data_IF_478758330760
#
_entry.id   IF_478758330760
#
_cell.length_a   1.000
_cell.length_b   1.000
_cell.length_c   1.000
_cell.angle_alpha   90.00
_cell.angle_beta   90.00
_cell.angle_gamma   90.00
#
_symmetry.space_group_name_H-M   'P 1'
#
loop_
_entity.id
_entity.type
_entity.pdbx_description
1 polymer ?
#
# COMPACT_ATOMS: atom_id res chain seq x y z
N UNK A 1 28.83 20.39 -16.59
CA UNK A 1 27.55 19.79 -16.49
C UNK A 1 26.53 19.69 -15.24
N UNK A 2 26.01 20.64 -14.91
CA UNK A 2 25.90 20.94 -13.42
C UNK A 2 24.90 19.73 -13.06
N UNK A 3 24.94 18.90 -12.23
CA UNK A 3 24.21 17.68 -10.87
C UNK A 3 23.92 18.66 -9.89
N UNK A 4 22.70 19.57 -10.45
CA UNK A 4 21.71 20.41 -8.99
C UNK A 4 20.92 21.47 -9.31
N UNK A 5 20.34 21.13 -10.20
CA UNK A 5 19.06 22.11 -11.03
C UNK A 5 17.95 21.42 -9.55
N UNK A 6 18.27 21.94 -8.39
CA UNK A 6 16.68 22.02 -7.36
C UNK A 6 16.12 21.96 -7.80
N UNK A 7 14.99 21.30 -8.40
CA UNK A 7 13.82 21.35 -8.98
C UNK A 7 12.44 22.20 -8.24
N UNK A 8 12.63 23.77 -8.63
CA UNK A 8 11.62 24.34 -7.52
C UNK A 8 9.82 24.16 -7.05
N UNK A 9 9.79 23.04 -6.82
CA UNK A 9 8.43 22.71 -6.03
C UNK A 9 7.64 23.91 -6.03
N UNK A 10 6.04 24.06 -6.35
CA UNK A 10 5.06 25.19 -5.99
C UNK A 10 5.53 25.06 -4.33
N UNK A 11 4.90 26.36 -3.88
CA UNK A 11 4.58 26.33 -2.53
C UNK A 11 4.06 25.42 -1.88
N UNK A 12 4.44 25.02 -0.71
CA UNK A 12 3.72 23.81 -0.05
C UNK A 12 3.47 22.35 -0.19
N UNK A 13 4.48 22.15 -1.41
CA UNK A 13 5.03 20.50 -2.00
C UNK A 13 6.63 20.10 -1.78
N UNK A 14 6.53 18.68 -1.16
CA UNK A 14 7.18 18.07 -1.25
C UNK A 14 7.81 17.00 -1.95
N UNK A 15 8.78 16.56 -1.92
CA UNK A 15 8.88 15.22 -2.49
C UNK A 15 8.82 14.11 -1.37
N UNK A 16 7.69 12.85 -1.24
CA UNK A 16 7.25 12.10 -0.88
C UNK A 16 8.31 10.87 -0.48
N UNK A 17 8.76 10.98 0.73
CA UNK A 17 9.82 9.93 1.13
C UNK A 17 9.75 9.16 2.31
N UNK A 18 8.23 8.65 2.05
CA UNK A 18 7.67 7.52 2.28
C UNK A 18 6.79 6.51 1.47
N UNK A 19 7.23 6.70 -0.12
CA UNK A 19 6.77 5.62 -0.96
C UNK A 19 7.65 4.32 -0.85
N UNK A 20 7.30 2.88 -0.78
CA UNK A 20 8.31 2.10 -1.01
C UNK A 20 8.12 1.20 -1.76
N UNK A 21 7.44 1.35 -2.65
CA UNK A 21 6.69 0.64 -3.94
C UNK A 21 6.28 1.31 -4.92
N UNK A 22 6.20 1.09 -6.01
CA UNK A 22 5.91 1.85 -7.57
C UNK A 22 7.16 2.11 -8.66
N UNK A 23 7.19 2.92 -8.97
CA UNK A 23 7.52 2.71 -10.82
C UNK A 23 8.57 4.51 -10.48
N UNK A 24 9.73 4.42 -10.22
CA UNK A 24 10.82 6.01 -10.28
C UNK A 24 10.80 6.55 -11.46
N UNK A 25 9.84 5.86 -12.18
CA UNK A 25 9.81 6.86 -14.20
C UNK A 25 9.53 7.62 -14.30
N UNK A 26 9.28 8.67 -13.69
CA UNK A 26 9.11 10.24 -13.30
C UNK A 26 10.07 11.14 -12.51
N UNK A 27 10.96 11.84 -12.74
CA UNK A 27 11.51 13.01 -12.18
C UNK A 27 10.71 13.43 -10.79
N UNK A 28 9.64 13.47 -11.05
CA UNK A 28 8.77 13.95 -10.05
C UNK A 28 8.46 13.44 -8.83
N UNK A 29 8.02 12.02 -9.22
CA UNK A 29 7.59 11.20 -8.19
C UNK A 29 6.48 11.45 -7.68
N UNK A 30 5.97 11.15 -6.10
CA UNK A 30 4.74 10.93 -5.14
C UNK A 30 5.23 12.57 -4.81
N UNK A 31 4.24 13.43 -4.63
CA UNK A 31 4.69 14.52 -4.13
C UNK A 31 3.44 14.48 -2.48
N UNK A 32 4.15 15.35 -1.41
CA UNK A 32 3.42 15.46 -0.39
C UNK A 32 3.07 16.88 -0.42
N UNK A 33 1.68 17.37 0.34
CA UNK A 33 1.59 18.77 0.59
C UNK A 33 1.32 19.24 1.95
N UNK A 34 1.36 20.74 2.45
CA UNK A 34 1.03 20.93 3.83
C UNK A 34 0.07 20.55 4.68
N UNK A 35 -1.36 20.39 3.63
CA UNK A 35 -2.65 19.95 4.23
C UNK A 35 -2.67 18.32 4.33
N UNK A 36 -1.21 17.87 5.01
CA UNK A 36 -1.78 15.99 4.68
C UNK A 36 -2.07 15.59 3.71
N UNK A 37 -1.42 15.69 2.22
CA UNK A 37 -2.36 14.75 1.01
C UNK A 37 -1.25 15.00 0.41
N UNK A 38 -1.12 13.34 -0.38
CA UNK A 38 -0.23 13.08 -1.19
C UNK A 38 -0.66 13.06 -2.73
N UNK A 39 -0.26 13.35 -3.49
CA UNK A 39 -0.20 14.07 -4.87
C UNK A 39 0.38 12.89 -6.08
N UNK A 40 -0.35 12.14 -6.63
CA UNK A 40 0.04 11.19 -7.17
C UNK A 40 0.57 11.59 -8.62
N UNK A 41 1.18 11.79 -9.61
CA UNK A 41 0.96 12.31 -11.11
C UNK A 41 0.46 11.09 -11.99
N UNK A 42 -0.26 11.63 -12.65
CA UNK A 42 -1.15 10.88 -13.88
C UNK A 42 -0.48 10.58 -14.89
N UNK A 43 0.40 9.69 -15.33
CA UNK A 43 1.15 9.85 -16.09
C UNK A 43 1.18 8.74 -17.59
N UNK A 44 0.27 7.91 -17.05
CA UNK A 44 -0.08 6.87 -17.98
C UNK A 44 -1.22 6.43 -18.43
N UNK A 45 -2.17 6.67 -19.74
CA UNK A 45 -3.44 6.17 -20.03
C UNK A 45 -3.20 4.54 -20.57
N UNK A 46 -4.41 3.75 -20.28
CA UNK A 46 -5.51 4.37 -19.53
C UNK A 46 -5.59 3.90 -17.82
N UNK A 47 -4.53 2.97 -17.29
CA UNK A 47 -4.57 3.01 -16.29
C UNK A 47 -4.52 4.31 -15.36
N UNK A 48 -4.41 5.76 -15.58
CA UNK A 48 -4.61 7.00 -14.81
C UNK A 48 -5.87 7.25 -14.61
N UNK A 49 -7.03 7.46 -16.15
CA UNK A 49 -7.75 7.68 -16.06
C UNK A 49 -8.49 6.52 -15.05
N UNK A 50 -8.09 4.57 -15.11
CA UNK A 50 -8.88 4.12 -14.43
C UNK A 50 -8.88 4.64 -13.11
N UNK A 51 -7.84 4.63 -12.45
CA UNK A 51 -7.94 5.01 -10.86
C UNK A 51 -8.13 5.93 -10.50
N UNK A 52 -8.19 7.13 -11.61
CA UNK A 52 -9.25 8.66 -11.08
C UNK A 52 -10.80 7.80 -11.54
N UNK A 53 -10.97 7.07 -11.71
CA UNK A 53 -12.68 6.87 -12.43
C UNK A 53 -13.36 5.88 -10.78
N UNK A 54 -12.13 5.13 -10.48
CA UNK A 54 -12.51 4.14 -9.70
C UNK A 54 -12.22 4.73 -8.13
N UNK A 55 -11.84 5.74 -7.68
CA UNK A 55 -11.60 6.70 -6.68
C UNK A 55 -13.21 7.06 -6.59
N UNK A 56 -13.42 7.71 -7.65
CA UNK A 56 -14.78 8.72 -8.16
C UNK A 56 -15.76 7.97 -7.74
N UNK A 57 -15.81 6.79 -8.35
CA UNK A 57 -16.93 5.72 -8.19
C UNK A 57 -17.30 5.12 -6.58
N UNK A 58 -16.37 4.79 -5.97
CA UNK A 58 -16.04 4.49 -4.04
C UNK A 58 -16.64 5.87 -3.95
N UNK A 59 -16.42 7.02 -3.86
CA UNK A 59 -17.00 7.96 -3.31
C UNK A 59 -17.91 8.40 -3.77
N UNK A 60 -18.45 8.15 -4.81
CA UNK A 60 -20.00 8.44 -4.92
C UNK A 60 -21.02 7.26 -4.87
N UNK A 61 -20.71 6.20 -5.01
CA UNK A 61 -21.18 5.19 -4.52
C UNK A 61 -22.22 4.80 -3.42
N UNK A 62 -23.87 4.65 -3.35
CA UNK A 62 -24.23 4.42 -1.93
C UNK A 62 -24.55 3.31 -1.92
N UNK A 63 -23.73 2.04 -2.54
CA UNK A 63 -24.10 1.22 -2.56
C UNK A 63 -23.07 -0.09 -2.18
N UNK A 64 -22.77 -1.09 -2.50
CA UNK A 64 -21.22 -1.88 -1.85
C UNK A 64 -19.88 -1.26 -2.16
N UNK A 65 -19.88 -0.77 -3.12
CA UNK A 65 -18.74 -0.16 -3.75
C UNK A 65 -18.60 1.26 -2.87
N UNK A 66 -19.68 1.80 -2.09
CA UNK A 66 -19.02 3.00 -1.45
C UNK A 66 -18.60 2.55 0.22
N UNK A 67 -18.51 1.57 0.73
CA UNK A 67 -18.33 0.52 1.39
C UNK A 67 -16.75 0.78 1.80
N UNK A 68 -15.65 0.76 0.31
CA UNK A 68 -14.57 0.92 -0.13
C UNK A 68 -14.02 1.57 0.72
N UNK A 69 -14.65 2.99 0.74
CA UNK A 69 -13.99 4.10 1.72
C UNK A 69 -13.67 4.00 2.87
N UNK A 70 -14.03 3.23 3.97
CA UNK A 70 -13.13 2.50 4.99
C UNK A 70 -11.95 1.94 4.40
N UNK A 71 -11.75 1.13 3.87
CA UNK A 71 -10.22 0.68 2.94
C UNK A 71 -9.47 1.53 2.56
N UNK A 72 -9.89 2.86 2.02
CA UNK A 72 -8.69 3.22 1.23
C UNK A 72 -9.11 4.61 1.86
N UNK A 73 -7.50 5.05 0.85
CA UNK A 73 -7.39 6.67 1.36
C UNK A 73 -8.77 7.79 0.79
N UNK A 74 -8.78 8.58 1.86
CA UNK A 74 -9.85 9.29 1.06
C UNK A 74 -9.47 10.24 -0.11
N UNK A 75 -9.83 10.59 -1.00
CA UNK A 75 -10.30 10.79 -2.21
C UNK A 75 -10.39 12.65 -2.16
N UNK A 76 -9.36 13.30 -2.81
CA UNK A 76 -9.75 14.52 -2.79
C UNK A 76 -9.69 15.49 -3.67
N UNK A 77 -9.78 14.60 -5.02
CA UNK A 77 -10.14 15.26 -6.30
C UNK A 77 -8.83 14.87 -6.82
N UNK A 78 -8.67 15.61 -8.25
CA UNK A 78 -7.59 15.82 -9.36
C UNK A 78 -7.18 16.87 -9.11
N UNK A 79 -5.97 17.31 -9.19
CA UNK A 79 -5.71 18.83 -9.28
C UNK A 79 -4.49 18.44 -10.80
N UNK A 80 -4.07 20.16 -11.69
CA UNK A 80 -3.33 20.50 -12.16
C UNK A 80 -2.32 21.05 -11.55
N UNK A 81 -0.46 20.60 -12.04
CA UNK A 81 0.18 21.67 -11.24
C UNK A 81 1.25 21.74 -12.65
N UNK A 82 1.56 23.01 -12.75
CA UNK A 82 2.65 23.53 -13.63
C UNK A 82 4.16 23.36 -12.95
N UNK A 83 4.89 21.72 -13.42
CA UNK A 83 6.05 21.88 -12.62
C UNK A 83 6.93 21.96 -13.65
N UNK A 84 8.38 23.09 -13.87
CA UNK A 84 9.65 22.75 -14.98
C UNK A 84 8.78 23.25 -16.51
N UNK A 85 7.47 23.95 -16.45
CA UNK A 85 6.81 24.08 -17.24
C UNK A 85 6.03 23.47 -18.34
N UNK A 86 6.18 22.16 -17.37
CA UNK A 86 4.94 20.98 -17.70
C UNK A 86 3.83 21.40 -16.96
N UNK A 87 2.66 21.01 -17.43
CA UNK A 87 1.62 20.98 -17.13
C UNK A 87 1.23 19.03 -16.60
N UNK A 88 1.12 18.72 -15.30
CA UNK A 88 0.98 17.25 -15.18
C UNK A 88 -0.18 17.51 -13.94
N UNK A 89 -1.42 16.19 -14.56
CA UNK A 89 -2.52 15.91 -13.66
C UNK A 89 -2.13 14.81 -12.31
N UNK A 90 -2.51 15.31 -11.18
CA UNK A 90 -1.96 14.73 -10.35
C UNK A 90 -3.50 13.78 -9.63
N UNK A 91 -3.85 12.84 -9.18
CA UNK A 91 -4.26 12.49 -8.14
C UNK A 91 -4.00 12.84 -7.02
N UNK A 92 -5.34 13.25 -5.81
CA UNK A 92 -5.01 14.03 -4.58
C UNK A 92 -5.90 13.26 -3.40
N UNK A 93 -4.66 12.17 -2.97
CA UNK A 93 -5.25 11.18 -1.65
C UNK A 93 -4.70 11.75 -0.28
N UNK A 94 -5.18 11.32 0.91
CA UNK A 94 -5.39 11.22 2.19
C UNK A 94 -3.52 10.92 2.13
N UNK A 95 -2.18 11.17 3.04
CA UNK A 95 -1.62 11.20 3.50
C UNK A 95 -1.49 10.10 4.65
N UNK A 96 -1.40 8.76 4.46
CA UNK A 96 -1.83 8.44 5.59
C UNK A 96 -0.70 8.34 6.69
N UNK A 97 0.46 8.64 5.99
CA UNK A 97 1.79 9.40 6.91
C UNK A 97 2.01 10.52 7.58
N UNK A 98 0.54 11.34 7.74
CA UNK A 98 0.48 12.28 7.95
C UNK A 98 1.03 12.04 9.20
N UNK A 99 1.76 13.50 10.38
CA UNK A 99 1.75 13.44 10.98
C UNK A 99 2.76 12.81 11.85
N UNK A 100 3.12 11.59 10.95
CA UNK A 100 4.03 10.57 12.31
C UNK A 100 5.61 10.91 11.91
N UNK A 101 6.16 10.63 13.18
CA UNK A 101 7.69 11.22 13.37
C UNK A 101 8.48 9.69 12.94
N UNK A 102 8.11 8.63 12.89
CA UNK A 102 9.34 7.24 12.48
C UNK A 102 8.52 6.82 11.86
N UNK A 103 7.64 6.93 10.25
CA UNK A 103 6.60 6.14 9.95
C UNK A 103 7.52 4.76 9.08
N UNK A 104 6.66 3.54 9.87
CA UNK A 104 6.90 2.57 9.10
C UNK A 104 5.57 1.82 8.11
N UNK A 105 6.32 1.70 6.65
CA UNK A 105 5.03 1.50 5.60
C UNK A 105 5.85 0.20 4.92
N UNK A 106 4.70 -0.70 4.75
CA UNK A 106 4.87 -1.73 3.88
C UNK A 106 4.15 -2.28 2.76
N UNK A 107 4.07 -2.27 1.47
CA UNK A 107 3.62 -2.55 0.69
C UNK A 107 3.30 -4.45 0.63
N UNK A 108 2.14 -4.39 0.16
CA UNK A 108 1.66 -5.95 0.21
C UNK A 108 0.63 -6.49 -1.07
N UNK A 109 1.39 -6.44 -2.37
CA UNK A 109 0.56 -6.77 -3.33
C UNK A 109 -0.15 -7.72 -3.49
N UNK A 110 -1.19 -7.69 -3.46
CA UNK A 110 -2.66 -8.86 -3.59
C UNK A 110 -2.80 -9.30 -4.91
N UNK A 111 -3.09 -11.02 -4.66
CA UNK A 111 -3.35 -11.90 -6.29
C UNK A 111 -2.10 -12.44 -6.60
N UNK A 112 -2.40 -13.77 -7.18
CA UNK A 112 -1.15 -14.30 -7.81
C UNK A 112 -0.82 -14.11 -9.20
N UNK A 113 -2.23 -13.53 -9.52
CA UNK A 113 -2.40 -12.95 -10.99
C UNK A 113 -2.28 -11.47 -10.86
N UNK A 114 -1.33 -10.72 -11.02
CA UNK A 114 -0.79 -9.42 -11.58
C UNK A 114 -1.19 -8.23 -12.48
N UNK A 115 -1.57 -9.02 -13.77
CA UNK A 115 -2.00 -8.54 -14.80
C UNK A 115 -3.47 -8.69 -15.20
N UNK A 116 -4.03 -7.36 -15.93
CA UNK A 116 -5.33 -7.53 -15.72
C UNK A 116 -5.48 -8.33 -17.43
N UNK A 117 -6.96 -8.58 -17.55
CA UNK A 117 -7.66 -8.99 -19.00
C UNK A 117 -7.14 -8.73 -19.72
N UNK A 118 -7.00 -7.58 -20.39
CA UNK A 118 -6.18 -6.68 -21.31
C UNK A 118 -4.88 -6.99 -21.22
N UNK A 119 -3.91 -7.39 -20.92
CA UNK A 119 -2.72 -7.25 -20.67
C UNK A 119 -2.02 -7.83 -21.77
N UNK A 120 -1.52 -7.25 -22.74
CA UNK A 120 -0.53 -7.90 -23.98
C UNK A 120 0.54 -8.89 -23.33
N UNK A 121 0.37 -10.08 -23.87
CA UNK A 121 1.10 -11.23 -23.76
C UNK A 121 2.80 -11.10 -23.24
N UNK A 122 3.53 -10.25 -23.71
CA UNK A 122 4.76 -9.78 -23.27
C UNK A 122 4.44 -9.15 -21.56
N UNK A 123 3.32 -8.43 -21.65
CA UNK A 123 3.30 -7.90 -20.19
C UNK A 123 2.83 -8.82 -18.95
N UNK A 124 1.71 -10.16 -19.66
CA UNK A 124 1.95 -10.91 -18.80
C UNK A 124 2.65 -12.01 -18.19
N UNK A 125 4.13 -12.44 -19.18
CA UNK A 125 4.90 -12.95 -18.84
C UNK A 125 5.56 -12.43 -18.05
N UNK A 126 5.83 -10.32 -17.84
CA UNK A 126 7.05 -9.83 -17.06
C UNK A 126 6.17 -10.19 -16.00
N UNK A 127 5.03 -9.43 -15.71
CA UNK A 127 4.35 -9.60 -14.43
C UNK A 127 4.32 -10.85 -13.92
N UNK A 128 4.62 -12.17 -14.15
CA UNK A 128 4.27 -13.78 -14.19
C UNK A 128 5.85 -14.40 -13.44
N UNK A 129 6.54 -13.55 -14.20
CA UNK A 129 7.95 -13.97 -13.79
C UNK A 129 8.62 -13.04 -12.39
N UNK A 130 7.78 -11.90 -12.00
CA UNK A 130 8.39 -10.66 -10.89
C UNK A 130 7.48 -11.70 -9.67
N UNK A 131 8.16 -11.86 -8.57
CA UNK A 131 8.11 -12.22 -7.25
C UNK A 131 7.23 -13.87 -7.48
N UNK A 132 7.21 -14.84 -8.78
CA UNK A 132 7.12 -15.57 -8.99
C UNK A 132 6.47 -16.93 -7.79
N UNK A 133 8.01 -17.15 -6.92
CA UNK A 133 7.74 -17.62 -5.97
C UNK A 133 6.81 -17.45 -4.64
N UNK A 134 6.47 -16.32 -4.66
CA UNK A 134 5.67 -15.99 -3.36
C UNK A 134 3.86 -16.24 -3.55
N UNK A 135 4.21 -15.20 -4.88
CA UNK A 135 2.50 -15.36 -5.61
C UNK A 135 2.30 -16.46 -5.46
N UNK A 136 2.98 -17.53 -5.92
CA UNK A 136 2.29 -18.89 -6.07
C UNK A 136 1.76 -19.63 -5.19
N UNK A 137 3.05 -19.32 -3.85
CA UNK A 137 2.69 -19.63 -2.29
C UNK A 137 1.60 -19.48 -1.31
N UNK A 138 1.56 -18.21 -1.65
CA UNK A 138 0.29 -17.12 -0.75
C UNK A 138 -0.37 -16.68 -1.43
N UNK A 139 0.03 -16.23 -2.49
CA UNK A 139 -1.08 -15.66 -3.69
C UNK A 139 -0.81 -13.70 -3.25
N UNK A 140 0.42 -13.12 -2.89
CA UNK A 140 0.44 -11.95 -2.55
C UNK A 140 2.23 -12.22 -3.03
N UNK A 141 2.60 -11.15 -3.02
CA UNK A 141 3.87 -10.26 -2.66
C UNK A 141 3.89 -9.02 -1.92
N UNK A 142 5.50 -9.28 -1.64
CA UNK A 142 5.91 -8.12 -1.08
C UNK A 142 7.17 -6.98 -1.65
N UNK A 143 6.39 -5.69 -2.21
CA UNK A 143 7.34 -5.09 -3.06
C UNK A 143 8.13 -3.87 -2.25
N UNK A 144 7.86 -3.22 -0.73
CA UNK A 144 8.83 -2.91 -0.65
C UNK A 144 8.37 -2.45 0.83
N UNK A 145 8.92 -2.22 1.79
CA UNK A 145 8.58 -2.05 3.26
C UNK A 145 9.88 -0.82 3.42
N UNK A 146 9.48 -0.12 4.16
CA UNK A 146 10.65 1.17 5.50
C UNK A 146 10.05 0.62 6.60
N UNK A 147 11.17 0.55 7.74
CA UNK A 147 10.92 0.37 9.17
C UNK A 147 11.57 1.06 9.63
N UNK A 148 10.69 1.30 10.85
CA UNK A 148 11.99 1.94 11.90
C UNK A 148 11.68 0.81 12.70
N UNK A 149 13.20 -0.09 13.36
CA UNK A 149 13.47 -0.94 14.00
C UNK A 149 13.73 -0.54 15.37
N UNK A 150 13.18 -0.95 16.25
CA UNK A 150 12.98 0.15 17.85
C UNK A 150 14.36 -0.88 18.46
N UNK A 151 14.24 -1.85 18.14
CA UNK A 151 15.65 -2.94 19.07
C UNK A 151 17.03 -2.49 18.44
N UNK A 152 17.09 -1.97 17.63
CA UNK A 152 18.55 -1.84 16.70
C UNK A 152 18.68 -0.48 16.40
N UNK A 153 17.56 0.27 16.84
CA UNK A 153 17.57 2.09 16.68
C UNK A 153 17.87 2.46 15.56
N UNK A 154 17.13 1.78 14.47
CA UNK A 154 17.92 1.92 13.12
C UNK A 154 16.72 1.83 12.21
N UNK A 155 16.68 2.91 10.81
CA UNK A 155 16.37 2.04 9.88
C UNK A 155 16.28 1.55 8.68
N UNK A 156 15.73 0.10 8.53
CA UNK A 156 15.54 -0.74 7.13
C UNK A 156 14.18 -0.72 6.19
N UNK A 157 15.12 -0.87 5.12
CA UNK A 157 14.59 -0.96 4.17
C UNK A 157 14.45 -2.53 3.47
N UNK A 158 13.74 -2.90 2.38
CA UNK A 158 13.00 -3.91 2.23
C UNK A 158 12.94 -3.59 0.46
N UNK A 159 13.59 -3.41 -0.69
CA UNK A 159 14.08 -2.75 -1.94
C UNK A 159 12.85 -3.94 -2.82
N UNK A 160 12.79 -3.52 -3.39
CA UNK A 160 12.08 -4.33 -4.87
C UNK A 160 12.67 -5.36 -5.04
N UNK A 161 14.04 -5.28 -5.33
CA UNK A 161 14.94 -5.96 -5.73
C UNK A 161 15.02 -7.14 -5.03
N UNK A 162 14.94 -7.16 -3.12
CA UNK A 162 14.85 -7.96 -2.43
C UNK A 162 13.61 -8.73 -2.45
N UNK A 163 13.09 -8.29 -3.15
CA UNK A 163 11.04 -9.23 -2.63
C UNK A 163 10.91 -9.53 -3.81
N UNK A 164 11.80 -9.37 -5.26
CA UNK A 164 11.68 -10.16 -5.99
C UNK A 164 12.38 -11.82 -5.78
N UNK A 165 13.27 -11.76 -5.22
CA UNK A 165 14.46 -12.80 -4.88
C UNK A 165 13.76 -13.40 -3.23
N UNK A 166 12.89 -12.72 -2.88
CA UNK A 166 12.21 -13.39 -1.76
C UNK A 166 11.29 -14.81 -1.94
N UNK A 167 12.34 -16.31 -0.91
CA UNK A 167 11.00 -17.33 -1.10
C UNK A 167 10.22 -17.44 -0.52
N UNK A 168 9.35 -18.22 -0.32
CA UNK A 168 8.04 -18.47 0.42
C UNK A 168 8.79 -19.13 2.17
N UNK A 169 9.81 -19.66 2.85
CA UNK A 169 10.09 -19.58 3.46
C UNK A 169 10.52 -18.13 4.39
N UNK A 170 10.76 -17.36 3.42
CA UNK A 170 11.32 -15.58 4.02
C UNK A 170 10.22 -15.39 4.66
N UNK A 171 8.80 -14.99 4.01
CA UNK A 171 8.16 -14.53 4.02
C UNK A 171 8.12 -13.90 5.80
N UNK A 172 7.46 -15.13 6.47
CA UNK A 172 7.27 -14.58 7.78
C UNK A 172 8.54 -14.00 8.71
N UNK A 173 9.78 -14.34 8.04
CA UNK A 173 10.61 -13.13 8.70
C UNK A 173 10.69 -11.99 8.41
N UNK A 174 10.32 -11.75 6.93
CA UNK A 174 10.17 -10.21 6.98
C UNK A 174 8.77 -9.20 7.29
N UNK A 175 7.82 -9.99 7.99
CA UNK A 175 6.63 -9.94 8.48
C UNK A 175 7.17 -9.41 9.76
N UNK A 176 8.00 -10.68 10.51
CA UNK A 176 8.65 -10.30 11.68
C UNK A 176 9.29 -9.20 12.02
N UNK A 177 10.49 -8.85 11.08
CA UNK A 177 10.87 -7.69 10.86
C UNK A 177 10.03 -6.22 10.87
N UNK A 178 9.33 -6.57 9.90
CA UNK A 178 8.55 -5.41 9.90
C UNK A 178 7.74 -4.90 10.94
N UNK A 179 7.23 -6.00 11.46
CA UNK A 179 6.39 -5.35 12.55
C UNK A 179 6.89 -5.56 14.38
N UNK A 180 8.23 -4.95 14.29
CA UNK A 180 9.09 -5.14 14.90
C UNK A 180 8.68 -5.66 16.14
N UNK A 181 9.26 -7.78 15.21
CA UNK A 181 8.68 -8.35 16.42
C UNK A 181 10.18 -8.42 17.71
N UNK A 182 11.10 -8.14 17.21
CA UNK A 182 12.17 -8.09 18.13
C UNK A 182 12.30 -7.25 19.58
N UNK A 183 10.99 -6.26 19.45
CA UNK A 183 10.75 -5.10 20.65
C UNK A 183 9.78 -5.78 21.32
N UNK A 184 8.95 -6.51 20.88
CA UNK A 184 8.04 -7.41 21.61
C UNK A 184 6.27 -6.90 21.16
N UNK A 185 6.60 -5.84 19.97
CA UNK A 185 5.55 -5.23 19.44
C UNK A 185 4.38 -5.72 18.50
N UNK A 186 4.80 -6.94 17.97
CA UNK A 186 3.94 -7.97 16.92
C UNK A 186 2.97 -8.10 16.95
N UNK A 187 2.53 -8.80 18.42
CA UNK A 187 1.35 -9.40 18.92
C UNK A 187 0.39 -8.05 18.80
N UNK A 188 0.81 -7.24 19.43
CA UNK A 188 0.11 -5.93 19.51
C UNK A 188 -0.55 -5.15 18.19
N UNK A 189 0.54 -5.17 17.24
CA UNK A 189 0.24 -4.20 15.53
C UNK A 189 -0.85 -5.28 14.86
N UNK A 190 -0.53 -7.22 14.84
CA UNK A 190 -1.55 -8.13 14.26
C UNK A 190 -2.71 -7.83 14.88
N UNK A 191 -3.35 -7.84 16.47
CA UNK A 191 -4.43 -7.42 16.75
C UNK A 191 -5.27 -6.25 16.70
N UNK A 192 -5.01 -5.34 15.97
CA UNK A 192 -5.04 -3.62 15.28
C UNK A 192 -4.90 -3.95 13.54
N UNK A 193 -4.74 -4.73 12.96
CA UNK A 193 -4.36 -4.83 11.48
C UNK A 193 -5.49 -5.99 11.62
N UNK A 194 -5.86 -7.12 12.28
CA UNK A 194 -6.81 -8.08 12.19
C UNK A 194 -8.31 -8.05 11.89
N UNK A 195 -8.55 -7.11 12.77
CA UNK A 195 -10.07 -6.96 12.22
C UNK A 195 -10.80 -6.09 11.44
N UNK A 196 -9.50 -5.01 11.02
CA UNK A 196 -10.25 -4.55 9.29
C UNK A 196 -9.75 -4.92 8.07
N UNK A 197 -8.60 -6.54 8.41
CA UNK A 197 -8.42 -7.31 7.07
C UNK A 197 -9.70 -8.23 7.10
N UNK A 198 -10.12 -8.50 8.04
CA UNK A 198 -11.31 -9.71 8.19
C UNK A 198 -12.74 -8.82 7.60
N UNK A 199 -12.90 -7.55 8.38
CA UNK A 199 -13.98 -6.75 7.44
C UNK A 199 -14.14 -6.89 5.91
N UNK A 200 -12.77 -5.96 5.75
CA UNK A 200 -12.29 -6.12 4.59
C UNK A 200 -12.32 -7.54 3.77
N UNK A 201 -11.91 -9.05 4.06
CA UNK A 201 -12.42 -9.79 3.43
C UNK A 201 -14.26 -10.52 3.03
N UNK A 202 -14.79 -10.12 3.98
CA UNK A 202 -15.82 -10.42 4.01
C UNK A 202 -16.65 -9.21 2.98
N UNK A 203 -16.18 -8.29 2.82
CA UNK A 203 -16.54 -7.39 1.74
C UNK A 203 -16.14 -7.79 0.54
N UNK A 204 -15.04 -8.34 0.29
CA UNK A 204 -14.72 -8.81 -0.87
C UNK A 204 -15.09 -10.33 -1.12
N UNK A 205 -15.19 -11.45 -0.15
CA UNK A 205 -16.80 -12.59 -0.60
C UNK A 205 -17.65 -12.27 -0.62
N UNK A 206 -18.36 -10.98 -1.02
CA UNK A 206 -19.56 -10.63 -1.00
C UNK A 206 -19.95 -9.50 -2.04
N UNK A 207 -19.10 -9.32 -2.50
CA UNK A 207 -19.19 -8.09 -3.95
C UNK A 207 -18.66 -8.80 -4.78
N UNK A 208 -19.14 -8.67 -6.27
CA UNK A 208 -19.12 -9.09 -7.44
C UNK A 208 -19.03 -8.17 -8.74
N UNK A 209 -18.75 -7.46 -8.08
CA UNK A 209 -18.65 -6.01 -9.32
C UNK A 209 -17.39 -5.35 -10.05
N UNK A 210 -16.32 -5.77 -8.91
CA UNK A 210 -15.06 -5.35 -9.44
C UNK A 210 -13.88 -6.57 -9.23
N UNK A 211 -12.85 -6.69 -10.19
CA UNK A 211 -11.92 -7.31 -9.85
C UNK A 211 -10.44 -6.25 -9.64
N UNK A 212 -9.27 -6.69 -8.82
CA UNK A 212 -8.50 -5.21 -9.12
C UNK A 212 -7.33 -6.57 -9.01
N UNK A 213 -6.28 -5.97 -10.06
CA UNK A 213 -5.05 -6.99 -10.37
C UNK A 213 -4.19 -6.07 -10.03
N UNK A 214 -3.01 -6.45 -9.37
CA UNK A 214 -1.77 -5.25 -9.14
C UNK A 214 -2.14 -4.23 -8.20
N UNK A 215 -2.90 -4.33 -7.31
CA UNK A 215 -3.33 -3.09 -6.26
C UNK A 215 -2.95 -4.02 -4.82
N UNK A 216 -2.36 -2.86 -3.77
CA UNK A 216 -1.96 -3.27 -2.79
C UNK A 216 -2.70 -3.03 -1.73
N UNK A 217 -2.42 -3.67 -0.14
CA UNK A 217 -2.67 -2.90 0.99
C UNK A 217 -1.41 -2.49 1.71
N UNK A 218 -1.53 -1.30 1.72
CA UNK A 218 -0.19 -0.67 2.78
C UNK A 218 -0.71 -0.41 3.98
N UNK A 219 0.36 -1.19 5.02
CA UNK A 219 0.24 -1.21 6.22
C UNK A 219 1.27 -0.46 6.22
N UNK A 220 0.70 0.50 7.77
CA UNK A 220 1.34 1.80 8.33
C UNK A 220 1.22 1.72 9.92
N UNK A 221 2.42 1.94 10.54
CA UNK A 221 2.30 2.46 11.97
C UNK A 221 3.32 3.50 12.00
N UNK A 222 3.18 4.40 12.93
CA UNK A 222 4.41 4.87 13.65
C UNK A 222 5.05 4.28 14.62
N UNK A 223 6.11 4.38 14.44
CA UNK A 223 7.28 3.52 15.31
C UNK A 223 7.31 4.57 16.89
N UNK A 224 7.56 5.75 16.47
CA UNK A 224 7.38 6.67 17.70
C UNK A 224 6.47 6.31 18.99
N UNK A 225 5.04 6.37 18.09
CA UNK A 225 3.79 6.10 19.06
C UNK A 225 4.03 4.82 19.87
N UNK A 226 4.67 3.81 19.06
CA UNK A 226 4.71 2.45 19.28
C UNK A 226 5.67 1.86 20.08
N UNK A 227 6.62 2.76 20.13
CA UNK A 227 7.82 2.82 21.52
C UNK A 227 7.20 3.22 23.23
N UNK A 228 6.00 4.75 22.76
CA UNK A 228 5.49 5.31 23.83
C UNK A 228 4.37 4.62 24.58
N UNK A 229 4.11 3.20 23.89
CA UNK A 229 3.08 2.65 24.20
C UNK A 229 3.78 1.93 25.44
N UNK A 230 4.51 1.32 25.66
CA UNK A 230 4.98 0.81 26.45
C UNK A 230 4.83 1.62 27.93
N UNK A 231 4.41 3.09 28.11
CA UNK A 231 4.44 3.85 29.09
C UNK A 231 3.49 4.37 29.28
N UNK A 232 2.48 4.55 28.47
CA UNK A 232 1.21 5.43 29.07
C UNK A 232 0.14 4.95 28.18
N UNK A 233 -1.27 4.89 28.36
CA UNK A 233 -2.66 4.23 28.04
C UNK A 233 -3.40 4.59 26.78
N UNK A 234 -3.95 3.50 26.66
CA UNK A 234 -5.19 3.33 25.72
C UNK A 234 -5.71 4.74 24.64
N UNK A 235 -4.72 5.60 24.38
CA UNK A 235 -5.12 6.09 22.90
C UNK A 235 -5.57 5.36 22.14
N UNK A 236 -6.27 6.20 20.81
CA UNK A 236 -6.91 5.86 19.68
C UNK A 236 -5.90 5.44 18.82
N UNK A 237 -5.41 4.02 18.47
CA UNK A 237 -4.10 3.69 17.14
C UNK A 237 -4.31 4.05 16.38
N UNK A 238 -5.79 4.11 15.72
CA UNK A 238 -6.53 4.09 14.43
C UNK A 238 -5.70 5.19 13.64
N UNK A 239 -5.15 6.17 14.31
CA UNK A 239 -4.62 7.50 13.79
C UNK A 239 -3.63 7.44 13.33
N UNK A 240 -2.97 6.01 13.79
CA UNK A 240 -1.53 5.88 13.97
C UNK A 240 -1.21 4.56 13.60
N UNK A 241 -1.68 3.82 13.29
CA UNK A 241 -1.78 2.24 12.91
C UNK A 241 -3.19 1.90 11.54
N UNK A 242 -2.67 1.63 10.23
CA UNK A 242 -3.92 2.21 9.34
C UNK A 242 -2.79 0.89 8.21
N UNK A 243 -3.94 0.48 8.17
CA UNK A 243 -3.92 -0.64 6.75
C UNK A 243 -5.11 -0.21 5.46
N UNK A 244 -4.64 -0.02 4.58
CA UNK A 244 -5.59 0.84 3.14
C UNK A 244 -5.68 0.03 1.95
N UNK A 245 -6.33 -0.06 1.18
CA UNK A 245 -6.34 -0.72 -0.07
C UNK A 245 -6.13 0.87 -1.02
N UNK A 246 -4.58 0.09 -2.09
CA UNK A 246 -4.35 1.64 -2.87
C UNK A 246 -3.71 0.65 -4.59
N UNK A 247 -3.57 1.55 -5.21
CA UNK A 247 -3.51 1.24 -6.63
C UNK A 247 -3.87 0.79 -7.30
N UNK A 248 -5.30 1.73 -7.60
CA UNK A 248 -6.55 1.10 -8.75
C UNK A 248 -6.30 1.26 -9.81
N UNK A 249 -5.20 1.31 -10.39
CA UNK A 249 -4.56 1.81 -11.93
C UNK A 249 -5.20 0.43 -12.69
N UNK A 250 -5.90 -0.72 -12.33
CA UNK A 250 -5.98 -1.52 -13.43
C UNK A 250 -7.61 -2.33 -12.48
N UNK A 251 -8.26 -1.78 -12.11
CA UNK A 251 -9.64 -1.90 -11.37
C UNK A 251 -10.79 -2.16 -12.74
N UNK A 252 -11.13 -3.36 -12.90
CA UNK A 252 -12.06 -4.00 -13.67
C UNK A 252 -13.58 -4.55 -13.35
N UNK A 253 -14.09 -3.60 -13.81
CA UNK A 253 -15.80 -4.27 -13.99
C UNK A 253 -15.88 -5.94 -14.16
N UNK A 254 -16.91 -6.26 -13.17
CA UNK A 254 -17.14 -7.82 -12.78
C UNK A 254 -18.35 -8.24 -12.56
N UNK A 255 -18.45 -9.51 -13.02
CA UNK A 255 -19.80 -10.20 -12.44
C UNK A 255 -19.94 -11.38 -11.45
N UNK A 256 -18.35 -11.29 -11.22
CA UNK A 256 -18.03 -12.52 -10.23
C UNK A 256 -17.40 -12.07 -9.05
N UNK A 257 -16.82 -12.92 -8.21
CA UNK A 257 -16.34 -12.74 -7.16
C UNK A 257 -14.96 -12.94 -7.43
N UNK A 258 -13.78 -11.67 -7.18
CA UNK A 258 -12.55 -11.86 -7.53
C UNK A 258 -11.57 -12.71 -6.52
N UNK A 259 -11.76 -14.09 -6.76
CA UNK A 259 -10.91 -15.24 -6.59
C UNK A 259 -9.67 -14.73 -5.90
N UNK A 260 -8.97 -14.26 -7.27
CA UNK A 260 -7.70 -13.69 -7.06
C UNK A 260 -7.30 -13.06 -5.94
N UNK A 261 -7.91 -12.01 -5.39
CA UNK A 261 -7.90 -11.31 -4.55
C UNK A 261 -8.23 -11.70 -3.13
N UNK A 262 -9.36 -12.51 -2.88
CA UNK A 262 -10.19 -12.54 -1.92
C UNK A 262 -9.25 -13.80 -1.72
N UNK A 263 -8.41 -14.93 -2.31
CA UNK A 263 -7.72 -16.42 -1.91
C UNK A 263 -6.47 -15.84 -1.26
N UNK A 264 -5.39 -14.56 -1.78
CA UNK A 264 -4.67 -13.53 -1.33
C UNK A 264 -4.77 -12.82 -0.22
N UNK A 265 -6.13 -12.19 0.12
CA UNK A 265 -5.89 -11.81 1.44
C UNK A 265 -6.50 -12.77 2.48
N UNK A 266 -6.88 -14.21 2.35
CA UNK A 266 -7.15 -15.11 3.30
C UNK A 266 -6.10 -15.55 4.02
N UNK A 267 -5.20 -15.97 2.57
CA UNK A 267 -3.77 -16.45 3.00
C UNK A 267 -2.56 -15.35 3.52
N UNK A 268 -2.72 -14.17 3.48
CA UNK A 268 -2.17 -13.03 4.78
C UNK A 268 -2.74 -13.22 5.85
N UNK A 269 -4.32 -12.98 5.93
CA UNK A 269 -4.80 -13.13 7.12
C UNK A 269 -4.43 -14.36 7.64
N UNK A 270 -4.35 -15.20 6.83
CA UNK A 270 -3.93 -16.90 7.97
C UNK A 270 -2.23 -16.70 8.45
N UNK A 271 -1.49 -15.86 7.36
CA UNK A 271 -0.14 -15.61 7.76
C UNK A 271 0.06 -15.02 9.47
N UNK A 272 -0.84 -13.62 9.01
CA UNK A 272 -0.70 -12.80 10.55
C UNK A 272 -1.24 -14.04 11.75
N UNK A 273 -2.21 -14.77 11.17
CA UNK A 273 -2.88 -15.08 12.72
C UNK A 273 -1.79 -16.37 13.09
N UNK A 274 -1.18 -17.00 12.37
CA UNK A 274 -0.21 -17.77 12.58
C UNK A 274 1.01 -17.26 13.72
N UNK A 275 1.29 -16.31 12.73
CA UNK A 275 2.73 -15.51 13.35
C UNK A 275 2.43 -14.67 14.89
N UNK A 276 0.72 -14.41 15.01
CA UNK A 276 0.17 -14.13 16.18
C UNK A 276 -0.02 -15.48 17.39
N UNK A 277 -0.06 -16.35 16.93
CA UNK A 277 -0.69 -17.68 17.90
C UNK A 277 1.39 -18.12 17.95
N UNK A 278 2.17 -17.86 17.24
CA UNK A 278 3.35 -18.38 17.88
C UNK A 278 3.89 -17.34 18.77
N UNK A 279 3.35 -16.49 19.70
CA UNK A 279 3.90 -15.10 20.00
C UNK A 279 2.65 -14.91 21.26
N UNK A 280 2.75 -16.33 22.48
CA UNK A 280 2.13 -15.60 24.01
C UNK A 280 2.84 -14.70 24.41
#
# INVERSE_FOLDING_TARGET
MDRNAQKSLPKGLFPYENQVAGHNANPIGVLKSEDGSILKPLLKEPQSSCEVKFYEKINSDTGILGDLRKFTPCFKGTMNLTINDKDIKFLKLEDMTNGAVKPCVMDVKIGSRTWAPDASETKRQTEDRKYMSTKQAYGFCIPGYKVYNLSKNNISIFSKELGKNLTPEEVPTVFKDFLNHSSGHMGFLIDRYLPVMMEMLEWWRLQKVVHLYSSSLLFFYDAHRLEAMNKESTQDCNAWIKIRMIDFAHAVPAESIDSNYTDGLSRLIELLKKLRLEYK
#
